data_IF_046191595195
#
_entry.id   IF_046191595195
#
_cell.length_a   1.000
_cell.length_b   1.000
_cell.length_c   1.000
_cell.angle_alpha   90.00
_cell.angle_beta   90.00
_cell.angle_gamma   90.00
#
_symmetry.space_group_name_H-M   'P 1'
#
loop_
_entity.id
_entity.type
_entity.pdbx_description
1 polymer ?
#
# COMPACT_ATOMS: atom_id res chain seq x y z
N UNK A 1 -2.96 22.21 8.33
CA UNK A 1 -1.96 21.73 7.41
C UNK A 1 -2.12 22.24 5.94
N UNK A 2 -1.20 23.33 5.64
CA UNK A 2 -1.26 24.18 4.13
C UNK A 2 -0.95 23.87 3.49
N UNK A 3 -1.36 23.97 1.96
CA UNK A 3 -0.78 24.06 0.78
C UNK A 3 -0.30 25.24 0.38
N UNK A 4 0.98 25.27 0.62
CA UNK A 4 1.47 26.70 0.45
C UNK A 4 2.57 26.09 -0.91
N UNK A 5 2.09 27.22 -2.30
CA UNK A 5 2.91 27.09 -3.21
C UNK A 5 4.99 26.95 -3.29
N UNK A 6 5.59 26.17 -3.50
CA UNK A 6 6.78 26.45 -3.52
C UNK A 6 7.56 24.51 -2.28
N UNK A 7 6.41 24.23 -1.97
CA UNK A 7 6.63 22.88 -1.50
C UNK A 7 6.53 21.98 -2.18
N UNK A 8 7.58 20.60 -2.02
CA UNK A 8 7.18 19.48 -2.83
C UNK A 8 5.74 18.51 -2.86
N UNK A 9 5.00 18.77 -3.50
CA UNK A 9 3.93 18.42 -3.79
C UNK A 9 3.67 17.39 -3.58
N UNK A 10 3.62 16.56 -2.57
CA UNK A 10 3.17 15.50 -1.80
C UNK A 10 1.29 15.56 -1.63
N UNK A 11 0.99 15.51 -2.47
CA UNK A 11 -0.62 14.99 -2.84
C UNK A 11 -1.20 13.62 -3.02
N UNK A 12 -2.56 13.02 -2.38
CA UNK A 12 -3.03 11.83 -2.84
C UNK A 12 -4.19 12.76 -3.63
N UNK A 13 -4.72 11.97 -4.24
CA UNK A 13 -6.36 12.20 -4.93
C UNK A 13 -6.67 11.12 -4.92
N UNK A 14 -7.87 10.99 -4.48
CA UNK A 14 -9.22 9.68 -3.88
C UNK A 14 -10.72 9.59 -5.36
N UNK A 15 -10.39 8.59 -5.38
CA UNK A 15 -11.98 8.08 -6.06
C UNK A 15 -12.75 7.97 -5.60
N UNK A 16 -13.95 8.11 -4.98
CA UNK A 16 -14.95 8.39 -4.81
C UNK A 16 -15.90 7.84 -5.12
N UNK A 17 -15.94 7.44 -6.26
CA UNK A 17 -17.06 6.20 -7.18
C UNK A 17 -16.43 5.11 -6.75
N UNK A 18 -15.52 4.64 -5.73
CA UNK A 18 -15.34 3.45 -5.51
C UNK A 18 -16.19 2.30 -5.00
N UNK A 19 -16.55 1.34 -4.99
CA UNK A 19 -17.52 0.29 -3.69
C UNK A 19 -17.02 0.41 -2.39
N UNK A 20 -15.72 0.34 -2.48
CA UNK A 20 -15.31 0.90 -1.26
C UNK A 20 -15.54 1.96 -0.40
N UNK A 21 -15.83 2.91 -0.76
CA UNK A 21 -16.11 4.51 -0.25
C UNK A 21 -17.38 5.04 -0.91
N UNK A 22 -18.14 4.24 -1.69
CA UNK A 22 -19.46 4.98 -1.94
C UNK A 22 -20.65 4.29 -1.07
N UNK A 23 -21.61 5.69 -0.76
CA UNK A 23 -21.18 6.66 -1.35
C UNK A 23 -20.45 8.04 -0.23
N UNK A 24 -19.75 8.65 -0.90
CA UNK A 24 -19.11 9.50 -0.03
C UNK A 24 -19.90 10.66 0.37
N UNK A 25 -20.56 10.57 2.19
CA UNK A 25 -20.87 11.90 2.68
C UNK A 25 -20.32 12.31 3.95
N UNK A 26 -19.06 11.76 4.14
CA UNK A 26 -17.91 12.77 5.17
C UNK A 26 -16.76 12.09 4.49
N UNK A 27 -16.14 12.82 3.71
CA UNK A 27 -14.71 12.77 2.90
C UNK A 27 -13.43 12.22 4.14
N UNK A 28 -13.47 12.81 5.30
CA UNK A 28 -12.47 13.15 6.15
C UNK A 28 -12.87 11.47 7.05
N UNK A 29 -14.09 11.27 7.47
CA UNK A 29 -14.44 9.87 8.54
C UNK A 29 -14.22 8.51 6.82
N UNK A 30 -14.96 8.66 5.54
CA UNK A 30 -14.40 7.68 4.84
C UNK A 30 -12.85 7.49 4.66
N UNK A 31 -12.23 8.22 4.50
CA UNK A 31 -10.54 8.01 4.31
C UNK A 31 -10.12 7.53 5.53
N UNK A 32 -10.50 7.68 7.09
CA UNK A 32 -10.18 7.06 8.15
C UNK A 32 -10.80 5.39 7.85
N UNK A 33 -11.81 5.35 7.66
CA UNK A 33 -12.91 4.21 8.02
C UNK A 33 -12.37 3.21 6.74
N UNK A 34 -11.80 3.49 5.53
CA UNK A 34 -11.39 2.85 4.64
C UNK A 34 -10.62 1.94 4.27
N UNK A 35 -9.39 2.24 5.37
CA UNK A 35 -8.34 1.37 5.82
C UNK A 35 -7.73 0.68 4.99
N UNK A 36 -7.70 1.13 4.09
CA UNK A 36 -6.62 0.66 2.24
C UNK A 36 -6.17 1.45 1.90
N UNK A 37 -5.05 1.40 0.79
CA UNK A 37 -4.81 2.62 -0.32
C UNK A 37 -5.44 2.60 -1.45
N UNK A 38 -5.96 1.67 -2.03
CA UNK A 38 -7.26 1.21 -2.86
C UNK A 38 -7.94 2.64 -3.13
N UNK A 39 -8.44 3.58 -2.48
CA UNK A 39 -9.19 4.80 -3.60
C UNK A 39 -8.17 5.61 -3.53
N UNK A 40 -6.69 5.19 -3.23
CA UNK A 40 -6.48 6.73 -4.40
C UNK A 40 -5.75 6.21 -5.88
N UNK A 41 -6.16 7.55 -6.23
CA UNK A 41 -6.02 7.26 -7.62
C UNK A 41 -5.26 8.21 -8.25
N UNK A 42 -4.91 8.74 -7.85
CA UNK A 42 -3.32 9.85 -8.40
C UNK A 42 -2.43 10.22 -6.96
N UNK A 43 -1.02 10.20 -7.38
CA UNK A 43 0.02 10.43 -6.29
C UNK A 43 1.31 11.16 -7.17
N UNK A 44 1.17 12.55 -6.90
CA UNK A 44 2.43 13.77 -7.61
C UNK A 44 3.07 13.69 -6.28
N UNK A 45 4.35 13.70 -6.67
CA UNK A 45 5.90 13.90 -5.95
C UNK A 45 6.47 14.89 -6.55
N UNK A 46 6.87 15.54 -5.69
CA UNK A 46 8.33 16.32 -6.36
C UNK A 46 8.00 16.63 -8.21
N UNK A 47 6.72 17.08 -8.17
CA UNK A 47 6.42 17.42 -10.07
C UNK A 47 6.36 15.66 -10.64
N UNK A 48 6.41 14.86 -10.67
CA UNK A 48 6.61 13.33 -10.74
C UNK A 48 5.06 12.84 -10.19
N UNK A 49 4.47 12.28 -11.23
CA UNK A 49 3.26 11.16 -10.73
C UNK A 49 4.02 9.75 -10.58
N UNK A 50 3.47 9.18 -9.85
CA UNK A 50 3.88 8.00 -9.19
C UNK A 50 2.76 6.78 -9.20
N UNK A 51 1.74 7.51 -8.88
CA UNK A 51 0.82 6.39 -9.28
C UNK A 51 -0.32 6.93 -10.53
N UNK A 52 -1.13 6.54 -10.70
CA UNK A 52 -2.23 7.31 -11.53
C UNK A 52 -3.31 6.38 -12.05
N UNK A 53 -4.38 6.62 -12.27
CA UNK A 53 -5.84 6.06 -12.34
C UNK A 53 -5.88 4.62 -11.48
N UNK A 54 -5.11 4.71 -10.44
CA UNK A 54 -5.28 3.18 -9.32
C UNK A 54 -3.71 2.79 -9.53
N UNK A 55 -3.06 2.81 -10.34
CA UNK A 55 -2.19 1.99 -11.01
C UNK A 55 -0.70 2.77 -10.69
N UNK A 56 0.69 2.29 -9.95
CA UNK A 56 1.52 2.44 -9.84
C UNK A 56 2.39 2.93 -11.01
N UNK A 57 2.67 4.45 -11.37
CA UNK A 57 3.80 4.42 -12.57
C UNK A 57 5.33 4.22 -12.61
N UNK A 58 5.88 4.24 -13.26
CA UNK A 58 6.87 3.67 -13.97
C UNK A 58 7.80 2.23 -12.29
N UNK A 59 6.85 1.22 -12.05
CA UNK A 59 6.91 0.30 -11.94
C UNK A 59 7.04 -0.88 -11.97
N UNK A 60 8.37 -2.03 -12.35
CA UNK A 60 8.09 -3.53 -12.67
C UNK A 60 8.08 -3.76 -10.93
N UNK A 61 6.84 -4.35 -10.90
CA UNK A 61 7.05 -5.34 -9.57
C UNK A 61 7.62 -6.65 -10.21
N UNK A 62 8.31 -6.95 -11.05
CA UNK A 62 8.43 -8.84 -10.93
C UNK A 62 9.86 -8.74 -10.63
N UNK A 63 10.29 -7.97 -10.66
CA UNK A 63 11.96 -8.58 -10.09
C UNK A 63 11.77 -8.28 -8.90
N UNK A 64 11.16 -6.88 -7.85
CA UNK A 64 10.72 -6.87 -6.33
C UNK A 64 10.51 -8.21 -6.31
N UNK A 65 9.23 -8.57 -6.90
CA UNK A 65 8.23 -9.85 -6.38
C UNK A 65 9.21 -11.30 -6.33
N UNK A 66 10.09 -11.67 -7.45
CA UNK A 66 10.98 -12.27 -7.02
C UNK A 66 11.84 -12.44 -6.23
N UNK A 67 12.53 -11.01 -5.72
CA UNK A 67 13.71 -10.95 -4.52
C UNK A 67 12.87 -11.00 -3.59
N UNK A 68 11.47 -10.64 -3.41
CA UNK A 68 10.58 -10.85 -2.12
C UNK A 68 10.78 -12.62 -1.44
N UNK A 69 10.15 -12.84 -2.55
CA UNK A 69 9.93 -14.38 -2.52
C UNK A 69 11.06 -15.12 -2.18
N UNK A 70 12.23 -15.37 -3.09
CA UNK A 70 13.38 -15.49 -2.44
C UNK A 70 14.16 -14.89 -1.12
N UNK A 71 13.61 -13.95 -0.71
CA UNK A 71 13.85 -13.71 0.91
C UNK A 71 12.88 -14.67 1.71
N UNK A 72 11.74 -14.16 1.73
CA UNK A 72 10.47 -15.23 2.28
C UNK A 72 11.64 -16.27 2.61
N UNK A 73 11.59 -17.10 1.42
CA UNK A 73 11.62 -18.55 1.73
C UNK A 73 13.39 -18.98 2.30
N UNK A 74 14.40 -18.01 2.37
CA UNK A 74 15.89 -18.04 2.92
C UNK A 74 15.52 -17.47 4.39
N UNK A 75 14.84 -16.51 5.14
CA UNK A 75 14.05 -16.50 6.24
C UNK A 75 13.34 -17.79 6.55
N UNK A 76 12.60 -18.10 6.15
CA UNK A 76 11.71 -19.10 6.13
C UNK A 76 12.75 -20.55 6.55
N UNK A 77 13.33 -20.87 5.90
CA UNK A 77 14.46 -22.06 5.94
C UNK A 77 15.15 -21.70 7.00
N UNK A 78 15.89 -20.69 7.19
CA UNK A 78 16.77 -20.22 8.48
C UNK A 78 16.10 -20.36 10.04
N UNK A 79 14.42 -20.46 10.08
CA UNK A 79 13.97 -20.39 10.97
C UNK A 79 13.03 -21.72 11.34
N UNK A 80 12.97 -22.38 10.13
CA UNK A 80 12.41 -23.97 10.29
C UNK A 80 11.10 -23.27 10.24
N UNK A 81 10.13 -22.73 9.61
CA UNK A 81 9.08 -22.12 9.12
C UNK A 81 8.84 -23.06 7.71
N UNK A 82 8.04 -23.67 8.01
CA UNK A 82 7.25 -24.16 6.69
C UNK A 82 6.12 -23.28 6.12
N UNK A 83 6.07 -22.84 4.81
CA UNK A 83 5.50 -22.21 3.92
C UNK A 83 4.72 -22.97 3.28
N UNK A 84 3.62 -24.25 3.68
CA UNK A 84 2.74 -24.96 3.50
C UNK A 84 1.08 -24.45 4.29
N UNK A 85 1.22 -23.90 5.26
CA UNK A 85 0.33 -23.46 6.06
C UNK A 85 0.14 -24.32 6.93
N UNK A 86 0.56 -24.90 7.15
CA UNK A 86 0.72 -25.86 8.65
C UNK A 86 0.98 -25.02 9.79
N UNK A 87 2.43 -23.88 9.80
CA UNK A 87 2.95 -23.12 10.57
C UNK A 87 1.75 -22.66 11.44
N UNK A 88 2.42 -22.66 12.95
CA UNK A 88 1.94 -21.66 13.86
C UNK A 88 2.32 -21.27 14.64
N UNK A 89 2.20 -20.04 14.94
CA UNK A 89 2.60 -19.57 15.68
C UNK A 89 2.96 -19.92 17.19
N UNK A 90 4.19 -19.93 18.18
CA UNK A 90 4.90 -20.31 19.23
C UNK A 90 4.34 -19.48 20.09
N UNK A 91 3.00 -20.27 21.28
CA UNK A 91 2.82 -19.23 22.30
C UNK A 91 4.54 -18.25 23.00
N UNK A 92 4.56 -17.50 23.31
CA UNK A 92 5.66 -16.61 23.90
C UNK A 92 5.80 -17.51 25.29
N UNK A 93 6.64 -17.94 25.64
CA UNK A 93 6.83 -18.41 26.65
C UNK A 93 7.21 -17.34 27.98
N UNK A 94 6.47 -16.95 29.07
CA UNK A 94 6.11 -15.98 29.63
C UNK A 94 6.94 -16.40 30.93
#
# INVERSE_FOLDING_TARGET
MSRTPGKDADVILLRTGGLTVFPVTDPAGTIVAAGHPGPVDTVPIAGRVVKRDGVQADVDLRAPRTRLLESRDRVAAAAGVPLDGAWQPQPKSV
#
